data_IF_398132488979
#
_entry.id   IF_398132488979
#
_cell.length_a   1.000
_cell.length_b   1.000
_cell.length_c   1.000
_cell.angle_alpha   90.00
_cell.angle_beta   90.00
_cell.angle_gamma   90.00
#
_symmetry.space_group_name_H-M   'P 1'
#
loop_
_entity.id
_entity.type
_entity.pdbx_description
1 polymer ?
#
# COMPACT_ATOMS: atom_id res chain seq x y z
N UNK A 1 13.21 -5.89 1.98
CA UNK A 1 13.81 -4.47 2.82
C UNK A 1 13.05 -3.89 4.03
N UNK A 2 13.34 -2.99 4.54
CA UNK A 2 13.11 -2.49 6.09
C UNK A 2 12.96 -0.69 5.22
N UNK A 3 11.22 -0.21 5.69
CA UNK A 3 10.96 0.85 5.88
C UNK A 3 10.98 1.45 6.86
N UNK A 4 11.60 2.49 7.30
CA UNK A 4 11.13 3.33 8.20
C UNK A 4 10.76 4.60 8.81
N UNK A 5 9.56 4.26 9.60
CA UNK A 5 8.94 5.91 9.68
C UNK A 5 9.41 6.29 10.74
N UNK A 6 10.04 7.59 10.33
CA UNK A 6 10.68 8.21 11.53
C UNK A 6 9.72 8.91 12.37
N UNK A 7 8.56 9.52 11.91
CA UNK A 7 7.51 10.40 12.75
C UNK A 7 6.89 9.63 13.72
N UNK A 8 7.18 7.85 13.46
CA UNK A 8 6.51 7.16 14.15
C UNK A 8 7.06 5.67 15.22
N UNK A 9 8.57 6.32 14.65
CA UNK A 9 9.58 5.30 14.95
C UNK A 9 9.14 3.67 15.34
N UNK A 10 8.16 3.67 13.86
CA UNK A 10 8.14 2.09 13.22
C UNK A 10 8.58 2.16 12.29
N UNK A 11 9.24 0.79 12.31
CA UNK A 11 9.91 0.19 11.09
C UNK A 11 9.06 -1.04 10.73
N UNK A 12 9.30 -1.26 9.39
CA UNK A 12 8.17 -2.29 8.74
C UNK A 12 9.28 -3.23 7.56
N UNK A 13 8.88 -4.24 7.87
CA UNK A 13 9.94 -5.21 6.61
C UNK A 13 9.05 -5.34 5.34
N UNK A 14 9.40 -5.53 4.50
CA UNK A 14 8.60 -5.27 3.03
C UNK A 14 9.02 -5.86 2.36
N UNK A 15 8.78 -7.05 1.78
CA UNK A 15 8.68 -7.55 0.36
C UNK A 15 7.56 -7.37 -0.71
N UNK A 16 8.61 -7.32 -1.84
CA UNK A 16 7.78 -6.56 -3.33
C UNK A 16 8.16 -7.40 -4.31
N UNK A 17 6.73 -8.52 -4.75
CA UNK A 17 6.62 -9.41 -5.86
C UNK A 17 6.45 -8.49 -7.23
N UNK A 18 7.32 -8.56 -7.99
CA UNK A 18 6.68 -8.03 -9.50
C UNK A 18 6.72 -9.11 -10.37
N UNK A 19 5.72 -9.01 -11.63
CA UNK A 19 4.94 -9.82 -12.71
C UNK A 19 5.98 -9.31 -13.65
N UNK A 20 6.56 -9.86 -14.85
CA UNK A 20 6.61 -9.27 -15.99
C UNK A 20 5.64 -9.45 -16.63
N UNK A 21 3.96 -8.73 -16.56
CA UNK A 21 3.44 -8.59 -17.33
C UNK A 21 2.57 -7.67 -16.87
N UNK A 22 2.68 -6.24 -17.67
CA UNK A 22 2.18 -5.01 -17.71
C UNK A 22 0.59 -4.44 -17.20
N UNK A 23 0.04 -6.04 -17.23
CA UNK A 23 -1.27 -6.36 -16.87
C UNK A 23 -1.40 -6.83 -15.16
N UNK A 24 -0.41 -7.13 -14.50
CA UNK A 24 0.04 -7.81 -13.42
C UNK A 24 0.17 -6.74 -12.33
N UNK A 25 -0.47 -6.00 -11.38
CA UNK A 25 0.17 -5.31 -10.32
C UNK A 25 1.43 -5.71 -9.05
N UNK A 26 1.94 -5.14 -8.80
CA UNK A 26 3.15 -5.15 -7.64
C UNK A 26 2.08 -6.01 -6.48
N UNK A 27 2.70 -7.08 -5.79
CA UNK A 27 2.10 -7.54 -4.74
C UNK A 27 3.03 -7.18 -3.69
N UNK A 28 2.79 -6.08 -2.43
CA UNK A 28 3.45 -5.47 -1.67
C UNK A 28 3.25 -6.19 0.22
N UNK A 29 4.04 -6.96 0.04
CA UNK A 29 3.99 -7.83 1.48
C UNK A 29 4.32 -7.20 3.00
N UNK A 30 3.92 -6.60 4.19
CA UNK A 30 4.23 -6.73 4.78
C UNK A 30 4.12 -6.90 6.19
N UNK A 31 5.24 -6.86 7.19
CA UNK A 31 4.83 -7.28 8.49
C UNK A 31 3.80 -6.26 9.46
N UNK A 32 3.68 -6.80 10.88
CA UNK A 32 2.67 -5.79 11.55
C UNK A 32 1.68 -5.99 11.68
N UNK A 33 0.90 -5.33 12.25
CA UNK A 33 -1.43 -5.39 12.61
C UNK A 33 -1.41 -5.74 11.13
N UNK A 34 -1.94 -6.54 10.26
CA UNK A 34 -3.23 -6.14 9.53
C UNK A 34 -4.42 -5.64 9.72
N UNK A 35 -4.61 -5.16 10.73
CA UNK A 35 -6.13 -4.19 11.13
C UNK A 35 -6.58 -3.18 10.62
N UNK A 36 -5.54 -2.78 9.83
CA UNK A 36 -5.67 -1.03 8.90
C UNK A 36 -6.57 -1.59 7.99
N UNK A 37 -7.54 -0.61 7.63
CA UNK A 37 -8.39 -0.35 6.00
C UNK A 37 -7.25 -0.69 5.22
N UNK A 38 -7.50 -0.81 3.94
CA UNK A 38 -6.68 -1.09 3.05
C UNK A 38 -5.84 -2.03 3.01
N UNK A 39 -5.78 -3.49 3.69
CA UNK A 39 -4.44 -4.34 4.34
C UNK A 39 -5.44 -5.72 3.81
N UNK A 40 -4.87 -6.62 3.74
CA UNK A 40 -5.64 -7.89 3.38
C UNK A 40 -4.83 -9.10 4.54
N UNK A 41 -5.78 -10.19 4.66
CA UNK A 41 -5.91 -10.89 5.96
C UNK A 41 -4.14 -11.02 6.06
N UNK A 42 -3.83 -11.64 5.01
CA UNK A 42 -2.04 -11.95 4.30
C UNK A 42 -0.93 -11.07 4.84
N UNK A 43 -1.74 -9.70 5.27
CA UNK A 43 -0.49 -8.46 5.38
C UNK A 43 -0.09 -8.20 3.97
N UNK A 44 -0.77 -8.35 2.89
CA UNK A 44 -0.58 -7.77 1.56
C UNK A 44 -1.10 -6.36 1.46
N UNK A 45 -0.49 -5.34 1.11
CA UNK A 45 -0.90 -3.67 0.87
C UNK A 45 -2.21 -3.82 0.13
N UNK A 46 -3.12 -3.27 0.46
CA UNK A 46 -4.42 -2.79 -0.65
C UNK A 46 -4.45 -1.74 -0.83
N UNK A 47 -3.37 -1.90 -2.26
CA UNK A 47 -2.92 0.09 -2.72
C UNK A 47 -4.07 0.66 -4.36
N UNK A 48 -4.09 -0.84 -4.82
CA UNK A 48 -5.25 -0.38 -5.39
C UNK A 48 -6.15 -1.56 -5.92
N UNK A 49 -7.18 -1.69 -6.54
CA UNK A 49 -7.91 -2.74 -6.87
C UNK A 49 -7.93 -2.60 -9.04
N UNK A 50 -8.44 -3.94 -9.11
CA UNK A 50 -8.10 -4.63 -9.85
C UNK A 50 -8.12 -3.91 -11.37
N UNK A 51 -9.47 -2.98 -11.32
CA UNK A 51 -10.01 -2.15 -12.69
C UNK A 51 -9.54 -0.61 -12.47
N UNK A 52 -8.50 -0.37 -11.23
CA UNK A 52 -8.15 1.11 -11.24
C UNK A 52 -7.01 1.64 -12.83
N UNK A 53 -7.78 2.49 -13.42
CA UNK A 53 -6.96 3.25 -14.56
C UNK A 53 -5.91 3.27 -14.31
N UNK A 54 -4.56 3.01 -15.10
CA UNK A 54 -2.92 2.78 -15.24
C UNK A 54 -2.40 4.64 -15.01
N UNK A 55 -3.45 5.67 -14.89
CA UNK A 55 -2.62 6.82 -14.37
C UNK A 55 -3.09 6.75 -12.73
N UNK A 56 -3.57 6.02 -12.30
CA UNK A 56 -4.01 5.73 -11.08
C UNK A 56 -3.34 5.09 -10.19
N UNK A 57 -2.17 4.23 -10.71
CA UNK A 57 -1.60 3.39 -10.07
C UNK A 57 0.04 3.17 -10.84
N UNK A 58 0.61 2.36 -10.37
CA UNK A 58 1.67 1.95 -10.37
C UNK A 58 1.89 1.21 -11.93
N UNK A 59 3.18 1.43 -12.72
CA UNK A 59 2.93 0.64 -13.93
C UNK A 59 4.55 0.49 -14.17
N UNK A 60 5.39 -0.52 -15.12
CA UNK A 60 6.83 -0.65 -14.78
C UNK A 60 7.31 0.16 -15.16
N UNK A 61 6.31 1.39 -16.45
CA UNK A 61 7.53 2.82 -16.34
C UNK A 61 7.87 3.54 -15.67
N UNK A 62 6.99 3.52 -14.54
CA UNK A 62 6.91 4.78 -13.03
C UNK A 62 8.27 4.21 -12.40
N UNK A 63 9.10 3.38 -12.65
CA UNK A 63 10.27 2.44 -11.72
C UNK A 63 9.91 1.82 -10.32
N UNK A 64 10.77 1.43 -9.66
CA UNK A 64 10.74 0.89 -8.20
C UNK A 64 10.70 2.48 -7.66
N UNK A 65 11.75 3.06 -7.50
CA UNK A 65 11.62 4.14 -6.82
C UNK A 65 10.70 4.57 -6.33
N UNK A 66 9.73 4.95 -7.43
CA UNK A 66 8.74 5.42 -7.31
C UNK A 66 7.03 4.43 -6.70
N UNK A 67 7.58 3.31 -7.07
CA UNK A 67 6.80 2.64 -6.29
C UNK A 67 7.19 2.02 -4.65
N UNK A 68 8.42 2.84 -4.42
CA UNK A 68 8.57 2.80 -2.93
C UNK A 68 8.35 3.82 -2.42
N UNK A 69 8.23 5.14 -3.11
CA UNK A 69 7.63 5.92 -2.55
C UNK A 69 6.16 5.35 -2.11
N UNK A 70 5.41 5.42 -2.61
CA UNK A 70 3.96 5.05 -3.14
C UNK A 70 4.17 3.84 -1.63
N UNK A 71 4.60 3.19 -1.24
CA UNK A 71 4.41 1.61 -0.61
C UNK A 71 4.74 3.04 0.93
N UNK A 72 5.85 3.36 1.42
CA UNK A 72 6.25 4.56 2.37
C UNK A 72 4.80 5.76 2.92
N UNK A 73 4.32 5.86 1.36
CA UNK A 73 3.24 6.97 1.72
C UNK A 73 1.98 5.60 2.56
N UNK A 74 1.47 4.83 2.09
CA UNK A 74 0.55 3.95 2.72
C UNK A 74 1.25 3.71 3.85
N UNK A 75 2.29 2.95 3.95
CA UNK A 75 2.42 2.76 5.59
C UNK A 75 2.48 3.96 6.59
N UNK A 76 2.54 5.14 6.20
CA UNK A 76 2.32 6.38 7.01
C UNK A 76 0.71 6.57 7.29
N UNK A 77 0.06 6.34 6.17
CA UNK A 77 -1.29 6.12 6.01
C UNK A 77 -1.73 5.49 7.15
N UNK A 78 -1.53 3.74 7.24
CA UNK A 78 -1.98 3.20 8.27
C UNK A 78 -0.92 3.97 9.74
N UNK A 79 -0.20 4.62 9.97
CA UNK A 79 0.10 4.81 11.11
C UNK A 79 -0.71 5.69 11.93
N UNK A 80 -0.73 6.38 11.00
CA UNK A 80 -2.07 7.92 10.59
C UNK A 80 -3.22 6.89 11.57
N UNK A 81 -3.29 6.65 10.74
CA UNK A 81 -5.13 5.05 11.23
C UNK A 81 -5.28 5.33 12.27
N UNK A 82 -3.72 4.37 13.00
CA UNK A 82 -3.74 3.51 13.89
C UNK A 82 -3.67 4.66 15.35
N UNK A 83 -3.18 5.70 15.07
CA UNK A 83 -2.88 7.38 15.91
C UNK A 83 -4.54 7.73 16.08
N UNK A 84 -5.00 7.76 15.02
CA UNK A 84 -6.34 9.16 14.81
C UNK A 84 -7.84 8.44 14.59
N UNK A 85 -7.75 6.79 13.90
CA UNK A 85 -8.88 6.72 13.50
C UNK A 85 -9.30 6.90 12.21
N UNK A 86 -8.39 7.93 11.35
CA UNK A 86 -8.59 8.75 10.34
C UNK A 86 -7.66 7.86 8.95
N UNK A 87 -8.42 7.63 7.84
CA UNK A 87 -7.39 7.00 6.82
C UNK A 87 -7.39 8.24 6.12
N UNK A 88 -6.25 8.76 5.57
CA UNK A 88 -5.24 10.07 4.94
C UNK A 88 -5.59 9.13 3.20
N UNK A 89 -6.35 10.07 2.22
CA UNK A 89 -6.42 9.92 1.09
C UNK A 89 -7.44 9.03 0.84
N UNK A 90 -7.28 8.91 -0.58
CA UNK A 90 -8.49 8.36 -1.02
C UNK A 90 -8.75 6.95 -1.09
N UNK A 91 -10.25 6.42 -0.21
CA UNK A 91 -10.21 5.40 0.27
C UNK A 91 -11.88 4.82 -0.31
N UNK A 92 -12.22 5.84 -1.25
CA UNK A 92 -13.66 5.24 -2.30
C UNK A 92 -13.80 4.11 -2.91
N UNK A 93 -12.78 3.56 -3.23
CA UNK A 93 -12.74 2.12 -3.58
C UNK A 93 -12.81 1.47 -2.97
N UNK A 94 -12.68 1.10 -1.85
CA UNK A 94 -12.96 0.16 -0.91
C UNK A 94 -14.65 0.06 -0.87
N UNK A 95 -14.68 1.52 -0.24
CA UNK A 95 -15.76 1.91 0.24
C UNK A 95 -17.15 1.14 -0.79
N UNK A 96 -16.94 1.44 -1.92
CA UNK A 96 -17.73 1.25 -2.98
C UNK A 96 -17.58 -0.90 -3.46
N UNK A 97 -16.50 -1.00 -3.05
CA UNK A 97 -16.52 -2.53 -3.02
C UNK A 97 -17.51 -3.14 -2.06
N UNK A 98 -17.10 -2.47 -1.13
CA UNK A 98 -17.50 -3.48 0.24
C UNK A 98 -18.64 -2.77 0.72
N UNK A 99 -19.40 -1.68 0.72
CA UNK A 99 -20.58 -0.77 0.64
C UNK A 99 -21.67 -1.80 0.08
#
# INVERSE_FOLDING_TARGET
MQIHLAEYDVTRSVTIKLFPSTAAMPEVQVDGPDDSPHRYDNGQLCMWYPWIEKSERWVFVDGLLHLLVMVEAHLFREAWWRETGEWLGPERAHDQIFA
#
